data_IF_883203924934
#
_entry.id   IF_883203924934
#
_cell.length_a   1.000
_cell.length_b   1.000
_cell.length_c   1.000
_cell.angle_alpha   90.00
_cell.angle_beta   90.00
_cell.angle_gamma   90.00
#
_symmetry.space_group_name_H-M   'P 1'
#
loop_
_entity.id
_entity.type
_entity.pdbx_description
1 polymer ?
#
# COMPACT_ATOMS: atom_id res chain seq x y z
N UNK A 1 -0.64 -18.06 20.75
CA UNK A 1 -0.97 -16.50 20.04
C UNK A 1 0.51 -16.05 19.50
N UNK A 2 0.45 -15.72 18.15
CA UNK A 2 1.66 -15.44 17.94
C UNK A 2 2.38 -14.11 18.64
N UNK A 3 3.50 -14.14 19.01
CA UNK A 3 3.97 -12.99 19.89
C UNK A 3 3.79 -11.46 19.35
N UNK A 4 4.41 -11.54 17.97
CA UNK A 4 4.59 -9.80 17.58
C UNK A 4 3.66 -9.31 16.08
N UNK A 5 2.22 -9.81 16.99
CA UNK A 5 1.53 -8.70 16.35
C UNK A 5 1.52 -8.16 14.53
N UNK A 6 1.93 -9.20 13.67
CA UNK A 6 2.50 -9.78 12.70
C UNK A 6 1.02 -9.75 11.80
N UNK A 7 0.46 -9.60 10.78
CA UNK A 7 -0.43 -9.92 9.88
C UNK A 7 0.40 -10.61 8.58
N UNK A 8 -0.38 -11.80 7.56
CA UNK A 8 0.15 -11.69 6.82
C UNK A 8 -0.94 -12.04 5.47
N UNK A 9 -1.26 -11.43 4.91
CA UNK A 9 -2.37 -11.40 3.97
C UNK A 9 -2.17 -11.89 2.14
N UNK A 10 -2.79 -12.02 1.36
CA UNK A 10 -2.62 -11.84 0.36
C UNK A 10 -4.08 -11.53 -0.91
N UNK A 11 -3.70 -11.37 -2.23
CA UNK A 11 -4.64 -10.99 -2.83
C UNK A 11 -3.94 -11.60 -4.34
N UNK A 12 -5.12 -11.69 -5.44
CA UNK A 12 -4.85 -12.49 -6.87
C UNK A 12 -5.92 -11.63 -7.55
N UNK A 13 -5.64 -11.38 -8.97
CA UNK A 13 -5.90 -11.19 -9.62
C UNK A 13 -5.62 -12.11 -11.40
N UNK A 14 -6.51 -11.76 -12.37
CA UNK A 14 -6.65 -11.96 -13.41
C UNK A 14 -5.55 -11.27 -14.56
N UNK A 15 -4.87 -12.11 -15.36
CA UNK A 15 -4.03 -11.26 -16.88
C UNK A 15 -5.31 -11.02 -17.85
N UNK A 16 -5.70 -10.07 -18.43
CA UNK A 16 -7.23 -10.87 -19.31
C UNK A 16 -6.25 -10.60 -20.37
N UNK A 17 -5.27 -10.11 -21.14
CA UNK A 17 -4.50 -10.54 -22.11
C UNK A 17 -4.40 -12.07 -22.12
N UNK A 18 -4.07 -12.77 -23.35
CA UNK A 18 -3.80 -13.77 -23.58
C UNK A 18 -2.18 -13.73 -23.41
N UNK A 19 -1.34 -15.36 -23.81
CA UNK A 19 0.13 -14.69 -23.73
C UNK A 19 0.73 -14.74 -24.93
N UNK A 20 -0.10 -14.79 -26.08
CA UNK A 20 0.15 -13.94 -27.50
C UNK A 20 -0.27 -12.42 -28.00
N UNK A 21 -1.24 -11.78 -26.95
CA UNK A 21 -1.51 -10.75 -27.40
C UNK A 21 -0.32 -9.86 -26.85
N UNK A 22 -0.29 -8.85 -27.67
CA UNK A 22 1.07 -7.19 -27.44
C UNK A 22 0.82 -6.85 -26.38
N UNK A 23 -0.02 -6.84 -25.62
CA UNK A 23 -0.55 -5.98 -24.39
C UNK A 23 -0.40 -7.34 -23.15
N UNK A 24 -0.37 -8.32 -23.73
CA UNK A 24 0.26 -9.19 -22.02
C UNK A 24 1.41 -8.69 -21.20
N UNK A 25 2.25 -8.06 -21.04
CA UNK A 25 3.18 -7.26 -20.64
C UNK A 25 2.42 -6.49 -19.95
N UNK A 26 1.67 -5.71 -20.74
CA UNK A 26 0.89 -4.30 -20.05
C UNK A 26 -0.31 -5.51 -19.34
N UNK A 27 -0.89 -5.76 -19.22
CA UNK A 27 -1.78 -7.11 -18.71
C UNK A 27 -1.12 -7.41 -17.38
N UNK A 28 -0.27 -7.81 -17.38
CA UNK A 28 0.45 -8.42 -15.98
C UNK A 28 0.64 -7.50 -14.78
N UNK A 29 1.14 -6.37 -15.72
CA UNK A 29 1.80 -5.31 -14.75
C UNK A 29 -0.02 -4.84 -13.72
N UNK A 30 -0.85 -4.75 -15.01
CA UNK A 30 -2.31 -4.38 -14.21
C UNK A 30 -2.88 -5.29 -12.88
N UNK A 31 -2.50 -6.37 -13.64
CA UNK A 31 -2.78 -7.92 -12.47
C UNK A 31 -2.03 -7.86 -10.99
N UNK A 32 -0.63 -7.06 -10.93
CA UNK A 32 -0.58 -7.41 -10.38
C UNK A 32 -0.56 -5.29 -8.94
N UNK A 33 -1.04 -4.30 -10.12
CA UNK A 33 -1.89 -3.64 -9.10
C UNK A 33 -2.91 -4.05 -8.38
N UNK A 34 -3.95 -4.73 -9.19
CA UNK A 34 -5.09 -4.97 -8.66
C UNK A 34 -4.61 -6.26 -7.35
N UNK A 35 -3.83 -7.20 -7.41
CA UNK A 35 -3.76 -8.54 -6.82
C UNK A 35 -3.14 -7.48 -5.28
N UNK A 36 -2.46 -6.39 -5.83
CA UNK A 36 -1.99 -5.47 -4.25
C UNK A 36 -3.23 -5.10 -3.40
N UNK A 37 -3.96 -4.32 -4.37
CA UNK A 37 -5.34 -3.53 -4.33
C UNK A 37 -5.93 -4.81 -2.96
N UNK A 38 -6.42 -5.74 -3.51
CA UNK A 38 -6.93 -6.66 -3.42
C UNK A 38 -6.42 -7.53 -1.28
N UNK A 39 -4.83 -7.69 -1.38
CA UNK A 39 -4.43 -7.37 -0.43
C UNK A 39 -4.62 -6.70 0.47
N UNK A 40 -4.38 -5.38 0.46
CA UNK A 40 -4.75 -4.52 0.82
C UNK A 40 -5.85 -4.19 1.75
N UNK A 41 -7.04 -4.74 0.70
CA UNK A 41 -8.68 -4.52 0.92
C UNK A 41 -8.34 -5.47 2.27
N UNK A 42 -8.43 -6.59 1.90
CA UNK A 42 -8.17 -7.67 3.00
C UNK A 42 -7.72 -7.66 4.39
N UNK A 43 -6.19 -7.07 4.52
CA UNK A 43 -5.80 -6.33 5.72
C UNK A 43 -6.18 -5.17 5.99
N UNK A 44 -7.27 -4.30 5.47
CA UNK A 44 -8.01 -3.16 5.97
C UNK A 44 -9.04 -3.72 6.80
N UNK A 45 -10.10 -4.60 6.13
CA UNK A 45 -11.07 -5.71 7.07
C UNK A 45 -10.92 -6.53 8.30
N UNK A 46 -9.43 -6.69 7.80
CA UNK A 46 -9.09 -7.09 9.37
C UNK A 46 -8.76 -5.93 10.02
N UNK A 47 -8.11 -4.98 10.06
CA UNK A 47 -7.74 -4.27 11.02
C UNK A 47 -9.20 -3.35 11.52
N UNK A 48 -10.54 -3.18 10.77
CA UNK A 48 -11.58 -2.74 11.04
C UNK A 48 -12.44 -3.77 12.05
N UNK A 49 -12.12 -5.06 12.06
CA UNK A 49 -12.57 -6.09 12.74
C UNK A 49 -12.26 -5.81 13.92
N UNK A 50 -10.57 -5.72 13.87
CA UNK A 50 -9.49 -5.59 14.99
C UNK A 50 -9.72 -4.44 15.94
N UNK A 51 -9.77 -3.31 15.10
CA UNK A 51 -10.33 -1.94 15.93
C UNK A 51 -11.82 -1.73 16.66
N UNK A 52 -12.66 -1.91 15.83
CA UNK A 52 -14.43 -2.12 16.26
C UNK A 52 -14.37 -3.24 17.55
N UNK A 53 -13.29 -4.21 17.95
CA UNK A 53 -12.98 -5.01 19.10
C UNK A 53 -12.54 -4.25 20.01
N UNK A 54 -11.73 -3.54 19.55
CA UNK A 54 -11.24 -2.55 20.63
C UNK A 54 -11.97 -1.28 21.14
N UNK A 55 -12.55 -1.09 20.19
CA UNK A 55 -13.45 0.43 20.23
C UNK A 55 -14.70 -0.20 21.59
N UNK A 56 -15.17 -1.24 20.93
CA UNK A 56 -16.37 -1.99 22.05
C UNK A 56 -15.91 -1.65 23.41
N UNK A 57 -14.78 -2.56 23.56
CA UNK A 57 -14.26 -2.95 24.96
C UNK A 57 -13.82 -1.39 25.68
N UNK A 58 -12.92 -0.34 24.80
CA UNK A 58 -12.80 0.92 25.80
C UNK A 58 -14.22 1.51 25.98
N UNK A 59 -15.15 1.61 24.76
CA UNK A 59 -16.13 2.52 24.90
C UNK A 59 -17.54 1.99 25.87
N UNK A 60 -17.75 0.81 26.03
CA UNK A 60 -18.48 0.39 26.72
C UNK A 60 -18.11 -0.62 28.52
N UNK A 61 -17.10 -0.46 28.74
CA UNK A 61 -16.24 -1.31 29.51
C UNK A 61 -16.87 -0.99 30.90
N UNK A 62 -17.44 -0.12 31.34
CA UNK A 62 -18.17 0.28 32.56
C UNK A 62 -19.13 0.17 32.97
N UNK A 63 -19.85 -0.95 32.55
CA UNK A 63 -20.73 -1.97 33.33
C UNK A 63 -21.58 -2.93 33.10
N UNK A 64 -21.20 -4.14 32.39
CA UNK A 64 -21.34 -5.64 32.12
C UNK A 64 -20.65 -5.83 31.46
N UNK A 65 -19.56 -7.16 31.70
CA UNK A 65 -18.50 -8.30 31.09
C UNK A 65 -20.00 -8.60 29.90
N UNK A 66 -20.38 -8.19 28.84
CA UNK A 66 -21.21 -9.60 27.83
C UNK A 66 -19.17 -9.61 26.62
N UNK A 67 -19.77 -11.13 26.73
CA UNK A 67 -18.51 -12.11 25.98
C UNK A 67 -18.84 -11.28 24.70
N UNK A 68 -18.14 -10.65 24.01
CA UNK A 68 -17.72 -10.60 22.17
C UNK A 68 -17.40 -12.53 21.95
N UNK A 69 -18.87 -12.91 21.39
CA UNK A 69 -18.35 -14.18 20.77
C UNK A 69 -17.75 -14.00 19.58
N UNK A 70 -16.85 -15.29 19.92
CA UNK A 70 -15.60 -15.14 18.38
C UNK A 70 -16.36 -15.85 17.67
N UNK A 71 -16.37 -14.92 16.56
CA UNK A 71 -17.28 -15.57 15.19
C UNK A 71 -18.04 -14.40 14.37
N UNK A 72 -18.66 -13.62 15.06
CA UNK A 72 -19.42 -12.50 14.71
C UNK A 72 -18.80 -12.20 13.61
N UNK A 73 -19.86 -11.77 12.62
CA UNK A 73 -19.50 -10.80 11.58
C UNK A 73 -19.30 -9.99 12.01
N UNK A 74 -18.50 -8.58 11.17
CA UNK A 74 -18.83 -7.06 11.72
C UNK A 74 -19.44 -6.48 11.43
N UNK A 75 -20.62 -6.88 10.65
CA UNK A 75 -22.30 -6.02 10.97
C UNK A 75 -22.86 -6.69 12.33
N UNK A 76 -22.44 -7.53 12.87
CA UNK A 76 -22.97 -8.21 14.35
C UNK A 76 -22.43 -7.69 15.48
N UNK A 77 -21.23 -6.94 15.14
CA UNK A 77 -20.21 -6.40 15.88
C UNK A 77 -21.07 -4.96 15.95
N UNK A 78 -21.14 -4.14 14.82
CA UNK A 78 -21.62 -2.89 14.88
C UNK A 78 -22.96 -2.99 15.35
N UNK A 79 -23.81 -3.96 15.17
CA UNK A 79 -25.47 -3.74 15.33
C UNK A 79 -24.96 -4.03 17.32
N UNK A 80 -24.42 -4.67 17.56
CA UNK A 80 -24.34 -4.99 19.06
C UNK A 80 -23.67 -3.82 20.17
N UNK A 81 -22.74 -2.46 19.45
CA UNK A 81 -22.34 -1.51 19.35
C UNK A 81 -23.80 -0.87 19.67
N UNK A 82 -24.46 -0.88 18.60
CA UNK A 82 -25.77 -0.04 18.40
C UNK A 82 -26.61 -0.37 19.60
N UNK A 83 -27.28 -2.15 19.83
CA UNK A 83 -28.05 -1.86 21.26
C UNK A 83 -27.14 -1.61 22.33
N UNK A 84 -25.94 -1.76 22.78
CA UNK A 84 -25.22 -0.66 23.67
C UNK A 84 -25.91 0.48 23.68
N UNK A 85 -25.59 1.53 22.40
CA UNK A 85 -25.93 2.78 22.45
C UNK A 85 -27.60 3.56 22.56
N UNK A 86 -28.60 2.19 22.11
CA UNK A 86 -29.73 2.66 22.65
C UNK A 86 -29.82 2.21 24.25
N UNK A 87 -29.37 1.82 24.87
CA UNK A 87 -29.03 1.88 25.98
C UNK A 87 -28.42 2.73 26.97
N UNK A 88 -28.06 4.10 26.35
CA UNK A 88 -27.72 5.00 27.08
C UNK A 88 -28.24 5.89 27.29
N UNK A 89 -28.33 6.63 28.37
CA UNK A 89 -29.05 8.03 28.83
C UNK A 89 -28.42 9.21 28.10
N UNK A 90 -29.35 10.29 28.26
CA UNK A 90 -29.05 11.08 27.61
C UNK A 90 -27.70 11.75 28.40
N UNK A 91 -27.51 11.76 29.30
CA UNK A 91 -26.07 12.34 29.92
C UNK A 91 -24.94 11.62 29.40
N UNK A 92 -25.06 10.73 29.48
CA UNK A 92 -24.08 9.40 28.69
C UNK A 92 -23.88 9.49 27.16
N UNK A 93 -24.81 9.58 26.01
CA UNK A 93 -24.83 10.48 25.12
C UNK A 93 -24.61 11.40 24.96
N UNK A 94 -24.75 12.60 25.41
CA UNK A 94 -23.81 13.94 25.38
C UNK A 94 -22.07 14.03 25.67
N UNK A 95 -22.24 12.88 27.05
CA UNK A 95 -20.33 12.62 27.60
C UNK A 95 -19.79 12.39 25.96
N UNK A 96 -20.03 11.14 25.72
CA UNK A 96 -19.80 10.60 24.75
C UNK A 96 -19.67 11.12 23.10
N UNK A 97 -20.87 12.17 23.26
CA UNK A 97 -20.23 13.06 21.98
C UNK A 97 -19.27 13.95 22.64
N UNK A 98 -19.23 14.65 23.48
CA UNK A 98 -17.52 15.59 23.82
C UNK A 98 -16.51 14.79 23.83
N UNK A 99 -16.56 13.18 23.91
CA UNK A 99 -15.29 12.85 24.08
C UNK A 99 -15.00 11.86 22.75
N UNK A 100 -15.92 12.41 21.91
CA UNK A 100 -16.03 12.02 20.15
C UNK A 100 -15.55 13.66 19.35
N UNK A 101 -15.39 15.06 20.17
CA UNK A 101 -15.11 16.06 19.59
C UNK A 101 -16.42 16.34 19.08
N UNK A 102 -18.07 16.12 19.42
CA UNK A 102 -18.97 16.58 19.04
C UNK A 102 -19.33 18.17 20.11
N UNK A 103 -20.04 18.70 20.03
CA UNK A 103 -20.78 19.23 20.85
C UNK A 103 -22.02 19.44 21.14
N UNK A 104 -22.67 18.52 21.90
CA UNK A 104 -24.04 18.05 22.50
C UNK A 104 -24.72 19.40 21.96
N UNK A 105 -24.65 20.54 22.64
CA UNK A 105 -25.53 21.74 22.38
C UNK A 105 -25.88 22.35 21.14
N UNK A 106 -25.17 21.79 20.25
CA UNK A 106 -25.53 21.89 18.86
C UNK A 106 -26.12 21.38 18.36
N UNK A 107 -26.94 20.24 19.15
CA UNK A 107 -28.04 19.09 18.99
C UNK A 107 -29.21 20.04 19.44
N UNK A 108 -30.09 20.31 18.65
CA UNK A 108 -31.56 20.51 19.57
C UNK A 108 -31.99 19.68 20.27
N UNK A 109 -32.96 20.11 21.45
CA UNK A 109 -33.12 19.55 22.92
C UNK A 109 -34.39 18.23 22.78
N UNK A 110 -34.29 17.72 21.63
CA UNK A 110 -34.84 16.76 21.62
C UNK A 110 -35.00 15.18 20.54
N UNK A 111 -33.20 15.51 20.30
CA UNK A 111 -33.25 14.91 19.66
C UNK A 111 -32.04 13.59 19.82
N UNK A 112 -32.66 12.80 20.76
CA UNK A 112 -32.09 11.62 21.22
C UNK A 112 -31.25 10.76 20.31
N UNK A 113 -32.56 10.71 19.41
CA UNK A 113 -32.24 9.52 18.23
C UNK A 113 -31.11 9.85 17.11
N UNK A 114 -30.81 11.56 17.37
CA UNK A 114 -29.99 11.88 16.22
C UNK A 114 -28.85 11.83 16.72
N UNK A 115 -28.59 12.48 18.48
CA UNK A 115 -27.78 11.72 19.13
C UNK A 115 -26.76 10.38 19.11
N UNK A 116 -27.91 9.43 19.04
CA UNK A 116 -27.01 8.16 19.05
C UNK A 116 -26.70 8.21 17.53
N UNK A 117 -27.53 7.95 16.43
CA UNK A 117 -27.16 8.29 15.11
C UNK A 117 -25.68 8.81 14.99
N UNK A 118 -25.57 10.10 15.46
CA UNK A 118 -23.73 10.66 15.42
C UNK A 118 -23.08 10.28 16.31
N UNK A 119 -23.38 9.38 17.53
CA UNK A 119 -22.10 8.43 18.05
C UNK A 119 -22.15 7.32 17.30
N UNK A 120 -22.95 6.09 16.35
CA UNK A 120 -22.52 5.43 15.55
C UNK A 120 -21.77 5.80 14.33
N UNK A 121 -22.21 6.75 13.87
CA UNK A 121 -21.84 7.39 13.06
C UNK A 121 -19.72 8.24 12.92
N UNK A 122 -19.41 8.09 14.61
CA UNK A 122 -18.20 8.75 14.88
C UNK A 122 -17.38 7.33 15.16
N UNK A 123 -18.20 6.51 15.89
CA UNK A 123 -17.52 5.15 16.16
C UNK A 123 -16.95 4.01 14.80
N UNK A 124 -18.02 4.22 13.88
CA UNK A 124 -17.81 4.00 12.52
C UNK A 124 -16.80 4.56 11.61
N UNK A 125 -16.91 6.11 11.76
CA UNK A 125 -15.66 6.63 11.34
C UNK A 125 -14.27 6.59 12.04
N UNK A 126 -14.33 6.15 13.24
CA UNK A 126 -13.07 6.05 14.28
C UNK A 126 -12.32 4.89 13.93
N UNK A 127 -13.48 3.76 13.37
CA UNK A 127 -13.02 2.42 13.09
C UNK A 127 -11.96 2.47 11.79
N UNK A 128 -12.72 3.14 10.74
CA UNK A 128 -12.08 3.05 9.36
C UNK A 128 -10.47 3.91 9.35
N UNK A 129 -11.00 5.28 9.86
CA UNK A 129 -9.81 6.07 10.22
C UNK A 129 -8.71 5.47 10.38
N UNK A 130 -8.59 4.35 11.68
CA UNK A 130 -7.75 3.89 12.43
C UNK A 130 -7.41 2.54 11.51
N UNK A 131 -8.26 2.05 10.83
CA UNK A 131 -7.76 0.87 10.05
C UNK A 131 -6.87 1.61 8.68
N UNK A 132 -7.21 2.57 8.27
CA UNK A 132 -6.05 3.10 7.70
C UNK A 132 -4.81 3.94 8.14
N UNK A 133 -5.09 4.51 9.15
CA UNK A 133 -3.56 4.31 9.60
C UNK A 133 -2.52 3.14 9.56
N UNK A 134 -3.18 2.05 9.72
CA UNK A 134 -2.56 0.88 9.50
C UNK A 134 -1.64 0.70 8.39
N UNK A 135 -1.88 1.46 7.38
CA UNK A 135 -2.13 1.27 5.72
C UNK A 135 -0.15 1.19 5.88
N UNK A 136 0.42 2.20 6.59
CA UNK A 136 2.06 2.41 6.65
C UNK A 136 2.70 1.67 6.61
N UNK A 137 2.47 0.25 7.56
CA UNK A 137 3.53 -0.83 8.17
C UNK A 137 3.22 -2.22 6.61
N UNK A 138 2.08 -1.85 6.16
CA UNK A 138 1.94 -2.90 4.72
C UNK A 138 2.81 -3.17 3.56
N UNK A 139 3.41 -3.81 3.79
CA UNK A 139 4.54 -4.54 2.53
C UNK A 139 4.12 -5.02 1.48
N UNK A 140 4.47 -5.30 0.61
CA UNK A 140 4.95 -6.82 -0.18
C UNK A 140 5.78 -7.75 0.31
N UNK A 141 5.69 -8.66 0.32
CA UNK A 141 6.62 -10.15 0.85
C UNK A 141 7.08 -10.63 -0.47
N UNK A 142 6.07 -10.67 -1.15
CA UNK A 142 5.99 -11.64 -2.07
C UNK A 142 5.09 -11.77 -3.29
N UNK A 143 5.32 -11.85 -4.62
CA UNK A 143 5.22 -11.94 -5.58
C UNK A 143 4.91 -13.02 -6.24
N UNK A 144 3.81 -13.29 -6.94
CA UNK A 144 3.73 -14.92 -7.70
C UNK A 144 2.92 -14.48 -9.24
N UNK A 145 3.57 -15.31 -10.23
CA UNK A 145 2.77 -14.88 -11.91
C UNK A 145 2.52 -16.76 -12.54
N UNK A 146 1.76 -16.47 -12.75
CA UNK A 146 1.69 -17.16 -13.98
C UNK A 146 1.33 -16.87 -15.22
N UNK A 147 0.77 -17.64 -16.61
CA UNK A 147 0.14 -17.31 -17.21
C UNK A 147 -0.75 -16.14 -17.83
N UNK A 148 -1.91 -16.76 -16.86
CA UNK A 148 -3.13 -15.99 -16.31
C UNK A 148 -3.54 -15.32 -14.87
N UNK A 149 -2.70 -15.30 -14.29
CA UNK A 149 -2.81 -14.32 -13.01
C UNK A 149 -1.74 -14.59 -12.18
N UNK A 150 -2.03 -13.03 -11.31
CA UNK A 150 -1.02 -12.37 -10.49
C UNK A 150 -1.72 -12.76 -9.21
N UNK A 151 -0.83 -13.31 -7.93
CA UNK A 151 -0.59 -13.37 -6.83
C UNK A 151 0.16 -12.71 -6.00
N UNK A 152 -0.24 -11.58 -5.07
CA UNK A 152 0.72 -10.32 -4.01
C UNK A 152 0.76 -11.21 -2.70
N UNK A 153 1.26 -11.27 -1.71
CA UNK A 153 1.48 -12.03 -0.47
C UNK A 153 2.28 -10.02 0.32
N UNK A 154 0.99 -9.82 1.34
CA UNK A 154 1.58 -8.32 1.94
C UNK A 154 1.92 -9.12 3.11
N UNK A 155 2.71 -8.10 4.04
CA UNK A 155 3.03 -8.25 5.78
C UNK A 155 2.83 -7.04 6.23
N UNK A 156 2.54 -6.82 7.36
CA UNK A 156 2.27 -6.20 8.19
C UNK A 156 3.07 -5.76 9.20
N UNK A 157 3.37 -5.19 9.72
CA UNK A 157 3.48 -5.22 10.76
C UNK A 157 3.78 -3.59 12.00
N UNK A 158 3.87 -3.75 13.21
CA UNK A 158 3.95 -2.51 14.22
C UNK A 158 5.60 -1.82 14.46
N UNK A 159 6.37 -2.62 13.82
CA UNK A 159 8.03 -2.17 14.09
C UNK A 159 8.07 -1.82 12.28
N UNK A 160 7.41 -2.00 11.49
CA UNK A 160 7.56 -1.54 9.94
C UNK A 160 6.57 -0.05 9.66
N UNK A 161 5.28 -0.19 10.42
CA UNK A 161 4.87 1.11 10.38
C UNK A 161 5.69 2.23 11.22
N UNK A 162 6.33 1.90 12.27
CA UNK A 162 6.98 2.97 13.25
C UNK A 162 8.42 3.36 12.13
N UNK A 163 8.70 2.50 11.66
CA UNK A 163 10.44 2.68 10.66
C UNK A 163 9.50 3.69 9.91
N UNK A 164 8.25 3.49 8.89
CA UNK A 164 7.94 4.22 7.61
C UNK A 164 7.88 6.25 8.36
N UNK A 165 7.25 5.81 9.67
CA UNK A 165 6.94 7.02 10.28
C UNK A 165 8.37 7.62 10.59
N UNK A 166 9.57 6.91 11.14
CA UNK A 166 10.20 7.61 12.02
C UNK A 166 11.34 7.94 10.49
N UNK A 167 11.30 7.35 9.27
CA UNK A 167 11.98 7.64 8.24
C UNK A 167 11.62 9.18 7.38
N UNK A 168 10.24 9.40 7.17
CA UNK A 168 9.52 10.73 7.19
C UNK A 168 9.57 11.58 7.80
N UNK A 169 9.55 11.34 9.58
CA UNK A 169 9.55 12.43 10.55
C UNK A 169 11.46 13.05 10.25
N UNK A 170 12.01 12.49 9.51
CA UNK A 170 13.77 13.01 9.43
C UNK A 170 14.65 12.91 10.57
N UNK A 171 13.94 11.75 11.62
CA UNK A 171 14.67 11.67 12.94
C UNK A 171 15.13 10.27 12.52
N UNK A 172 16.69 10.43 11.70
CA UNK A 172 17.29 10.06 11.43
C UNK A 172 17.39 8.62 12.34
N UNK A 173 17.24 7.08 12.04
CA UNK A 173 16.85 5.85 12.46
C UNK A 173 18.46 6.09 12.83
N UNK A 174 18.46 6.18 14.27
CA UNK A 174 19.67 6.46 14.92
C UNK A 174 21.09 5.43 13.90
N UNK A 175 21.75 6.82 13.59
CA UNK A 175 23.07 5.89 12.87
C UNK A 175 23.35 4.86 13.26
N UNK A 176 22.86 3.82 11.78
CA UNK A 176 22.49 2.74 13.04
C UNK A 176 24.24 2.01 12.61
N UNK A 177 24.48 1.47 13.89
CA UNK A 177 25.70 0.53 14.24
C UNK A 177 26.80 0.34 13.14
N UNK A 178 28.02 -0.23 13.57
CA UNK A 178 28.53 -0.55 12.23
C UNK A 178 28.09 -2.44 12.18
N UNK A 179 27.47 -2.52 12.58
CA UNK A 179 26.97 -4.29 12.71
C UNK A 179 25.80 -4.07 11.38
N UNK A 180 25.14 -3.11 11.54
CA UNK A 180 24.43 -2.63 10.59
C UNK A 180 24.13 -2.36 8.82
N UNK A 181 25.30 -2.40 8.54
CA UNK A 181 25.65 -1.72 7.39
C UNK A 181 25.88 -3.23 6.79
N UNK A 182 25.32 -3.09 5.20
CA UNK A 182 25.36 -4.07 4.09
C UNK A 182 26.08 -3.40 2.98
N UNK A 183 25.58 -4.47 1.94
CA UNK A 183 26.40 -4.27 0.38
C UNK A 183 25.41 -2.26 0.13
N UNK A 184 26.37 -1.84 -1.26
CA UNK A 184 25.51 -1.13 -1.34
C UNK A 184 23.90 -1.64 -1.97
N UNK A 185 23.00 -1.06 -2.21
CA UNK A 185 21.68 -1.23 -2.56
C UNK A 185 22.02 -2.32 -3.91
N UNK A 186 22.24 -1.38 -4.85
CA UNK A 186 22.33 -2.17 -6.24
C UNK A 186 23.12 -3.21 -6.11
N UNK A 187 24.35 -3.79 -5.54
CA UNK A 187 25.03 -4.97 -5.19
C UNK A 187 24.34 -5.90 -4.38
N UNK A 188 23.07 -5.67 -3.22
CA UNK A 188 22.27 -6.75 -3.37
C UNK A 188 21.32 -6.55 -4.21
N UNK A 189 20.43 -6.26 -4.81
CA UNK A 189 19.94 -6.57 -5.82
C UNK A 189 20.36 -7.82 -6.97
N UNK A 190 21.88 -7.28 -7.23
CA UNK A 190 22.11 -8.43 -8.14
C UNK A 190 22.66 -9.42 -7.59
N UNK A 191 22.69 -9.45 -6.34
CA UNK A 191 23.02 -10.62 -5.26
C UNK A 191 21.76 -11.61 -5.38
N UNK A 192 21.01 -10.94 -5.33
CA UNK A 192 18.96 -11.25 -4.95
C UNK A 192 19.02 -11.57 -5.79
N UNK A 193 19.19 -11.18 -7.13
CA UNK A 193 18.63 -11.25 -8.72
C UNK A 193 20.05 -11.86 -9.05
N UNK A 194 20.59 -13.26 -9.45
CA UNK A 194 21.27 -13.60 -10.12
C UNK A 194 21.21 -13.82 -11.75
N UNK A 195 20.29 -13.69 -12.01
CA UNK A 195 19.68 -13.81 -13.32
C UNK A 195 19.37 -12.63 -13.77
N UNK A 196 19.66 -11.42 -13.05
CA UNK A 196 19.48 -10.10 -13.77
C UNK A 196 17.95 -9.80 -13.79
N UNK A 197 18.07 -8.83 -15.03
CA UNK A 197 16.68 -8.49 -15.55
C UNK A 197 15.43 -9.72 -15.46
N UNK A 198 15.72 -11.14 -15.47
CA UNK A 198 14.73 -12.02 -15.53
C UNK A 198 14.09 -12.13 -14.31
N UNK A 199 15.47 -12.27 -13.08
CA UNK A 199 14.54 -12.21 -11.99
C UNK A 199 13.52 -11.02 -11.66
N UNK A 200 14.18 -9.93 -12.20
CA UNK A 200 13.44 -8.22 -11.90
C UNK A 200 12.45 -8.11 -12.93
N UNK A 201 12.06 -9.25 -13.73
CA UNK A 201 10.67 -9.31 -14.12
C UNK A 201 9.84 -9.37 -13.12
N UNK A 202 9.71 -10.07 -12.14
CA UNK A 202 9.13 -11.00 -11.29
C UNK A 202 8.90 -10.24 -9.90
N UNK A 203 9.51 -8.87 -9.87
CA UNK A 203 9.76 -8.09 -8.81
C UNK A 203 8.78 -6.42 -8.91
N UNK A 204 8.11 -6.46 -7.97
CA UNK A 204 7.38 -5.27 -7.77
C UNK A 204 7.08 -4.91 -6.45
N UNK A 205 6.89 -3.58 -6.48
CA UNK A 205 6.52 -2.02 -5.59
C UNK A 205 7.38 -1.52 -4.62
N UNK A 206 7.51 -1.19 -3.64
CA UNK A 206 8.30 -0.86 -2.69
C UNK A 206 8.91 -2.36 -1.56
N UNK A 207 10.53 -2.41 -1.49
CA UNK A 207 11.11 -2.63 -0.48
C UNK A 207 11.53 -1.78 0.53
N UNK A 208 11.75 -2.17 1.81
CA UNK A 208 12.71 -1.62 2.65
C UNK A 208 13.85 -2.10 2.79
N UNK A 209 15.25 -1.83 2.55
CA UNK A 209 16.31 -1.79 2.44
C UNK A 209 17.16 -1.37 3.84
N UNK A 210 18.56 -1.91 3.46
CA UNK A 210 19.69 -0.96 4.43
C UNK A 210 20.68 -0.77 3.46
N UNK A 211 21.57 0.43 4.03
CA UNK A 211 22.43 0.81 2.49
C UNK A 211 23.89 0.36 3.08
N UNK A 212 24.64 0.57 2.65
CA UNK A 212 25.96 0.32 3.32
C UNK A 212 26.43 1.57 3.95
N UNK A 213 25.75 2.48 4.43
CA UNK A 213 25.55 3.03 5.37
C UNK A 213 24.89 3.17 7.01
N UNK A 214 24.46 2.07 6.73
CA UNK A 214 23.28 0.74 7.38
C UNK A 214 22.06 1.76 7.44
N UNK A 215 21.79 2.95 6.52
CA UNK A 215 20.65 3.52 6.88
C UNK A 215 19.65 3.23 6.18
N UNK A 216 18.26 3.24 6.72
CA UNK A 216 17.09 2.37 6.05
C UNK A 216 16.55 3.42 4.75
N UNK A 217 16.39 2.56 3.77
CA UNK A 217 16.29 2.96 2.56
C UNK A 217 14.93 2.50 1.80
N UNK A 218 14.06 3.08 0.79
CA UNK A 218 13.31 2.26 0.34
C UNK A 218 13.65 2.23 -0.76
N UNK A 219 13.42 1.08 -2.09
CA UNK A 219 13.35 0.84 -3.16
C UNK A 219 12.17 0.17 -3.91
N UNK A 220 11.68 0.97 -4.95
CA UNK A 220 10.81 1.10 -5.70
C UNK A 220 11.27 0.14 -7.18
N UNK A 221 10.53 -0.42 -7.10
CA UNK A 221 10.32 -1.59 -8.44
C UNK A 221 9.26 -1.32 -9.61
N UNK A 222 9.49 -0.39 -10.25
CA UNK A 222 8.67 -0.53 -11.58
C UNK A 222 9.12 -1.00 -12.96
N UNK A 223 7.53 -1.65 -13.74
CA UNK A 223 7.85 -2.05 -14.86
C UNK A 223 6.93 -2.29 -15.82
N UNK A 224 7.07 -2.12 -16.67
CA UNK A 224 5.91 -1.45 -18.06
C UNK A 224 6.15 -2.26 -19.40
N UNK A 225 5.70 -2.92 -20.31
CA UNK A 225 5.69 -3.11 -21.53
C UNK A 225 5.44 -2.42 -22.65
N UNK A 226 6.26 -2.23 -23.68
CA UNK A 226 5.79 -1.78 -25.43
C UNK A 226 4.98 -2.79 -25.75
N UNK A 227 3.59 -2.44 -26.52
CA UNK A 227 3.20 -3.39 -26.80
C UNK A 227 3.21 -2.92 -28.00
N UNK A 228 4.12 -4.09 -28.60
CA UNK A 228 4.62 -3.83 -30.21
C UNK A 228 5.13 -5.18 -30.47
N UNK A 229 5.18 -5.64 -32.23
CA UNK A 229 5.50 -6.84 -32.44
C UNK A 229 6.23 -6.17 -32.87
N UNK A 230 7.14 -7.42 -34.07
CA UNK A 230 8.08 -7.44 -34.84
C UNK A 230 8.11 -6.85 -36.11
N UNK A 231 6.57 -6.97 -36.28
CA UNK A 231 5.88 -6.49 -37.66
C UNK A 231 5.92 -4.94 -37.73
N UNK A 232 5.71 -4.38 -36.34
CA UNK A 232 6.24 -2.60 -36.57
C UNK A 232 7.15 -2.17 -36.73
N UNK A 233 7.18 -0.64 -37.63
CA UNK A 233 8.39 -0.21 -37.83
C UNK A 233 9.19 -0.10 -36.84
N UNK A 234 10.53 0.26 -37.09
CA UNK A 234 11.83 0.62 -36.06
C UNK A 234 11.50 1.40 -35.54
N UNK A 235 10.90 3.39 -36.09
CA UNK A 235 10.58 4.12 -34.99
C UNK A 235 9.00 3.87 -34.23
N UNK A 236 8.25 3.32 -34.50
CA UNK A 236 7.17 2.82 -33.77
C UNK A 236 7.80 2.01 -32.17
N UNK A 237 8.21 1.28 -32.63
CA UNK A 237 9.05 0.32 -31.62
C UNK A 237 9.92 0.88 -30.28
N UNK A 238 10.74 2.08 -31.02
CA UNK A 238 11.68 3.02 -30.38
C UNK A 238 10.66 4.14 -29.53
N UNK A 239 9.60 4.53 -30.03
CA UNK A 239 8.89 5.47 -29.57
C UNK A 239 7.70 4.80 -28.53
N UNK A 240 7.21 3.86 -28.51
CA UNK A 240 6.44 3.26 -27.52
C UNK A 240 7.35 2.10 -26.79
N UNK A 241 8.32 2.02 -26.89
CA UNK A 241 10.09 1.78 -25.88
C UNK A 241 10.10 2.66 -24.88
N UNK A 242 10.45 3.58 -25.39
CA UNK A 242 10.19 5.00 -24.59
C UNK A 242 9.08 5.46 -23.76
N UNK A 243 7.89 4.92 -24.35
CA UNK A 243 6.88 5.66 -23.55
C UNK A 243 6.27 4.72 -22.45
N UNK A 244 6.86 3.12 -22.54
CA UNK A 244 6.81 2.13 -21.89
C UNK A 244 7.97 2.03 -20.55
N UNK A 245 9.19 3.11 -20.92
CA UNK A 245 10.25 3.66 -19.59
C UNK A 245 9.74 4.42 -19.10
N UNK A 246 8.94 5.35 -19.26
CA UNK A 246 8.57 6.57 -18.65
C UNK A 246 7.36 6.16 -18.02
N UNK A 247 6.68 4.79 -18.72
CA UNK A 247 5.33 4.63 -17.96
C UNK A 247 5.97 3.70 -16.67
N UNK A 248 7.01 3.14 -16.68
CA UNK A 248 7.73 1.79 -15.83
C UNK A 248 8.52 3.06 -14.53
N UNK A 249 8.99 4.57 -15.07
CA UNK A 249 9.84 5.42 -14.04
C UNK A 249 8.32 5.46 -13.53
N UNK A 250 7.47 6.12 -13.94
CA UNK A 250 5.72 6.74 -13.24
C UNK A 250 5.49 5.77 -12.30
N UNK A 251 5.28 4.45 -12.75
CA UNK A 251 4.84 2.92 -11.79
C UNK A 251 5.78 2.69 -10.39
N UNK A 252 7.13 3.05 -10.52
CA UNK A 252 8.23 3.15 -9.59
C UNK A 252 8.02 4.72 -8.84
N UNK A 253 7.97 5.38 -9.15
CA UNK A 253 7.74 6.93 -7.87
C UNK A 253 6.36 7.06 -7.82
N UNK A 254 5.04 6.16 -8.20
CA UNK A 254 4.34 6.45 -7.88
C UNK A 254 4.33 5.72 -6.81
N UNK A 255 4.52 4.13 -7.08
CA UNK A 255 4.17 3.46 -5.38
C UNK A 255 5.41 3.77 -4.57
N UNK A 256 6.39 4.61 -4.65
CA UNK A 256 7.49 5.41 -3.55
C UNK A 256 6.57 6.42 -3.21
N UNK A 257 6.11 7.45 -4.05
CA UNK A 257 5.22 8.34 -3.14
C UNK A 257 3.63 7.96 -2.28
N UNK A 258 3.09 6.77 -2.93
CA UNK A 258 1.80 6.19 -1.97
C UNK A 258 2.53 5.78 -0.96
N UNK A 259 3.73 4.86 -1.39
CA UNK A 259 4.05 4.79 0.75
C UNK A 259 4.43 6.11 1.47
N UNK A 260 5.02 6.68 1.16
CA UNK A 260 5.31 7.96 2.05
C UNK A 260 3.94 8.85 2.28
N UNK A 261 3.17 8.98 1.50
CA UNK A 261 2.59 10.14 1.36
C UNK A 261 1.28 9.10 2.56
N UNK A 262 0.99 7.82 2.14
CA UNK A 262 0.10 6.92 2.64
C UNK A 262 0.50 7.49 4.91
N UNK A 263 2.13 7.11 4.91
CA UNK A 263 2.36 7.25 6.00
C UNK A 263 2.18 8.71 6.59
N UNK A 264 2.27 10.00 5.41
CA UNK A 264 2.27 10.92 5.97
C UNK A 264 0.88 11.24 6.36
N UNK A 265 -0.14 10.83 5.91
CA UNK A 265 -1.74 11.07 5.54
C UNK A 265 -2.15 11.01 7.04
N UNK A 266 -1.65 10.24 7.36
CA UNK A 266 -2.39 8.69 8.71
C UNK A 266 -2.16 9.61 9.64
N UNK A 267 -0.86 10.56 9.62
CA UNK A 267 -0.41 11.47 10.78
C UNK A 267 -1.77 12.46 11.54
N UNK A 268 -2.24 12.77 10.33
CA UNK A 268 -2.53 13.95 10.35
C UNK A 268 -4.14 13.34 10.77
N UNK A 269 -4.73 13.57 11.52
CA UNK A 269 -5.75 12.86 11.90
C UNK A 269 -7.37 13.58 11.55
N UNK A 270 -6.59 14.87 11.01
CA UNK A 270 -7.55 16.53 10.53
C UNK A 270 -8.04 15.97 9.05
N UNK A 271 -6.94 15.68 8.67
CA UNK A 271 -7.02 15.41 7.21
C UNK A 271 -8.22 14.11 6.65
N UNK A 272 -7.97 12.57 7.45
CA UNK A 272 -8.10 11.47 6.90
C UNK A 272 -9.80 11.66 7.93
N UNK A 273 -10.21 12.80 8.83
CA UNK A 273 -11.78 13.32 9.27
C UNK A 273 -12.26 14.30 7.82
N UNK A 274 -11.64 15.06 7.52
CA UNK A 274 -12.05 15.99 6.42
C UNK A 274 -12.44 15.25 4.91
N UNK A 275 -11.59 14.49 4.60
CA UNK A 275 -12.10 13.52 3.42
C UNK A 275 -13.04 12.24 3.78
N UNK A 276 -13.20 11.72 4.73
CA UNK A 276 -14.30 11.18 4.98
C UNK A 276 -15.40 11.38 5.48
N UNK A 277 -15.20 13.11 5.56
CA UNK A 277 -16.65 13.75 5.79
C UNK A 277 -17.23 14.09 4.19
N UNK A 278 -16.44 14.20 3.60
CA UNK A 278 -16.39 14.47 2.06
C UNK A 278 -17.00 13.52 1.12
N UNK A 279 -16.62 11.80 1.09
CA UNK A 279 -17.22 10.97 0.50
C UNK A 279 -18.90 10.36 1.05
N UNK A 280 -18.65 11.12 2.30
CA UNK A 280 -20.46 10.96 2.56
C UNK A 280 -21.00 11.70 2.04
N UNK A 281 -20.71 13.26 1.42
CA UNK A 281 -21.39 14.27 1.07
C UNK A 281 -21.58 13.82 -0.58
N UNK A 282 -20.90 13.31 -1.11
CA UNK A 282 -21.01 12.59 -2.43
C UNK A 282 -21.81 11.63 -2.70
N UNK A 283 -21.89 10.63 -1.62
CA UNK A 283 -22.75 9.63 -1.39
C UNK A 283 -24.25 10.04 -1.15
N UNK A 284 -24.70 11.20 -0.90
CA UNK A 284 -26.00 11.34 -0.71
C UNK A 284 -26.90 11.69 -1.17
N UNK A 285 -26.93 11.58 -2.80
CA UNK A 285 -27.77 11.95 -3.68
C UNK A 285 -28.41 11.02 -4.33
N UNK A 286 -28.49 9.42 -3.65
CA UNK A 286 -29.39 8.64 -3.51
C UNK A 286 -28.97 7.69 -2.86
N UNK A 287 -30.83 7.66 -2.80
CA UNK A 287 -30.63 6.38 -1.53
C UNK A 287 -30.68 5.03 -1.56
N UNK A 288 -29.24 4.52 -1.26
CA UNK A 288 -29.01 3.59 -1.34
C UNK A 288 -28.22 3.16 0.01
N UNK A 289 -28.40 1.91 0.39
CA UNK A 289 -28.59 1.35 1.58
C UNK A 289 -27.00 1.27 2.07
N UNK A 290 -26.89 1.81 3.34
CA UNK A 290 -25.21 1.77 3.96
C UNK A 290 -24.84 0.73 4.05
N UNK A 291 -24.59 0.05 2.75
CA UNK A 291 -24.04 -1.11 2.45
C UNK A 291 -22.75 -0.79 1.70
N UNK A 292 -21.47 -1.32 2.27
CA UNK A 292 -20.03 -0.92 2.02
C UNK A 292 -19.67 0.66 0.85
N UNK A 293 -19.35 1.47 1.60
CA UNK A 293 -18.35 1.92 0.98
C UNK A 293 -17.08 1.34 0.72
N UNK A 294 -17.33 0.96 -0.36
CA UNK A 294 -15.98 0.29 -1.09
C UNK A 294 -14.00 1.08 -0.44
N UNK A 295 -13.80 -0.01 0.40
CA UNK A 295 -12.64 0.56 1.15
C UNK A 295 -11.18 0.60 0.13
N UNK A 296 -11.33 0.04 -0.80
CA UNK A 296 -10.54 -0.07 -2.33
C UNK A 296 -10.54 1.75 -2.51
N UNK A 297 -12.47 2.40 -2.98
CA UNK A 297 -11.90 3.75 -3.45
C UNK A 297 -11.81 4.41 -2.37
N UNK A 298 -12.35 4.32 -1.13
CA UNK A 298 -11.50 5.54 -0.17
C UNK A 298 -9.81 5.43 0.02
N UNK A 299 -9.46 4.53 -0.19
CA UNK A 299 -8.11 4.33 -0.27
C UNK A 299 -7.17 4.86 -1.67
N UNK A 300 -7.97 5.18 -2.69
CA UNK A 300 -7.73 5.39 -3.65
C UNK A 300 -7.88 6.68 -3.77
N UNK A 301 -8.82 6.72 -3.59
CA UNK A 301 -9.23 8.41 -3.32
C UNK A 301 -8.25 9.45 -2.36
N UNK A 302 -7.88 8.70 -1.48
CA UNK A 302 -6.81 9.51 -0.52
C UNK A 302 -5.50 9.34 -0.77
N UNK A 303 -5.16 8.24 -1.73
CA UNK A 303 -3.53 7.81 -2.35
C UNK A 303 -3.73 9.16 -3.58
N UNK A 304 -4.60 9.11 -4.69
CA UNK A 304 -4.64 9.97 -5.89
C UNK A 304 -5.12 11.36 -4.79
N UNK A 305 -5.24 12.13 -3.83
CA UNK A 305 -5.69 13.01 -3.11
C UNK A 305 -4.40 13.80 -2.87
N UNK A 306 -3.07 13.27 -2.63
CA UNK A 306 -2.08 12.88 -2.52
C UNK A 306 -0.59 12.52 -2.99
N UNK A 307 -1.03 11.83 -4.24
CA UNK A 307 0.09 11.52 -5.35
C UNK A 307 0.07 13.22 -6.39
N UNK A 308 -0.02 13.98 -6.05
CA UNK A 308 0.45 15.14 -6.30
C UNK A 308 1.60 16.01 -5.75
N UNK A 309 2.40 15.77 -4.76
CA UNK A 309 3.69 15.68 -4.27
C UNK A 309 4.77 15.50 -4.97
N UNK A 310 5.48 15.72 -5.26
CA UNK A 310 6.67 15.02 -6.19
C UNK A 310 7.51 14.48 -4.79
N UNK A 311 8.25 13.21 -4.37
CA UNK A 311 9.01 12.44 -3.20
C UNK A 311 10.85 13.19 -4.25
N UNK A 312 11.09 14.63 -3.15
CA UNK A 312 12.34 14.86 -3.44
C UNK A 312 13.36 13.65 -2.78
N UNK A 313 14.73 13.87 -3.63
CA UNK A 313 15.77 12.95 -3.43
C UNK A 313 15.38 11.53 -3.94
N UNK A 314 14.64 11.07 -4.59
CA UNK A 314 14.20 9.66 -5.58
C UNK A 314 15.46 10.00 -6.49
N UNK A 315 16.60 8.92 -6.23
CA UNK A 315 17.28 8.62 -7.79
C UNK A 315 17.09 7.29 -8.45
N UNK A 316 17.27 7.60 -9.73
CA UNK A 316 17.23 6.09 -10.31
C UNK A 316 18.48 5.31 -9.98
N UNK A 317 18.59 3.80 -9.79
CA UNK A 317 19.67 3.26 -9.31
C UNK A 317 20.28 2.24 -10.25
N UNK A 318 19.24 1.29 -10.93
CA UNK A 318 19.32 1.10 -12.50
C UNK A 318 18.16 0.95 -13.35
N UNK A 319 17.90 0.88 -14.65
CA UNK A 319 17.55 0.86 -15.38
C UNK A 319 18.00 -0.50 -16.18
N UNK A 320 16.72 -1.37 -16.48
CA UNK A 320 16.65 -2.80 -17.30
C UNK A 320 15.53 -2.58 -18.11
N UNK A 321 16.36 -4.28 -19.41
CA UNK A 321 14.99 -4.68 -20.19
C UNK A 321 15.59 -5.87 -20.64
N UNK A 322 14.40 -6.65 -20.42
CA UNK A 322 14.50 -8.10 -20.33
C UNK A 322 13.13 -8.53 -21.46
N UNK A 323 13.49 -9.70 -21.89
CA UNK A 323 12.26 -10.56 -22.31
C UNK A 323 11.18 -11.28 -21.35
N UNK A 324 9.95 -10.99 -21.25
CA UNK A 324 9.85 -12.32 -20.37
C UNK A 324 9.86 -13.62 -20.92
N UNK A 325 10.40 -14.56 -20.10
CA UNK A 325 11.11 -15.52 -20.24
C UNK A 325 10.15 -16.42 -21.01
N UNK A 326 8.67 -16.42 -20.57
CA UNK A 326 7.48 -17.43 -21.72
C UNK A 326 7.18 -16.69 -22.43
N UNK A 327 6.47 -15.26 -22.69
CA UNK A 327 6.20 -15.01 -24.11
C UNK A 327 6.38 -14.01 -24.27
N UNK A 328 8.15 -14.06 -24.20
CA UNK A 328 9.17 -13.13 -24.85
C UNK A 328 8.61 -11.94 -25.14
N UNK A 329 7.39 -11.34 -24.33
CA UNK A 329 7.50 -9.57 -24.66
C UNK A 329 8.46 -9.06 -24.29
N UNK A 330 8.66 -7.86 -24.14
CA UNK A 330 9.85 -6.74 -24.18
C UNK A 330 9.23 -6.30 -23.01
N UNK A 331 9.62 -6.59 -21.52
CA UNK A 331 9.80 -5.69 -20.72
C UNK A 331 10.81 -4.62 -20.26
N UNK A 332 10.26 -3.80 -19.91
CA UNK A 332 11.10 -2.45 -19.19
C UNK A 332 11.08 -1.81 -17.98
N UNK A 333 12.04 -2.01 -16.94
CA UNK A 333 11.82 -1.18 -15.55
C UNK A 333 13.20 -0.27 -15.17
N UNK A 334 12.76 0.42 -14.32
CA UNK A 334 13.45 1.12 -13.41
C UNK A 334 13.00 1.12 -12.23
N UNK A 335 14.58 1.20 -11.53
CA UNK A 335 14.63 0.94 -9.80
C UNK A 335 14.88 1.77 -9.12
N UNK A 336 13.93 2.75 -8.33
CA UNK A 336 14.84 3.99 -7.96
C UNK A 336 14.77 3.73 -6.46
N UNK A 337 15.46 4.49 -5.66
CA UNK A 337 15.74 4.49 -4.39
C UNK A 337 15.38 5.89 -3.79
N UNK A 338 14.90 6.00 -2.48
CA UNK A 338 14.59 6.89 -1.76
C UNK A 338 15.33 6.71 -0.78
N UNK A 339 15.75 7.84 0.46
CA UNK A 339 15.96 8.09 1.80
C UNK A 339 15.93 9.55 2.51
N UNK A 340 15.90 9.65 3.93
CA UNK A 340 15.49 10.79 4.48
C UNK A 340 17.02 11.59 4.06
N UNK A 341 18.34 10.83 4.09
CA UNK A 341 19.62 11.23 3.78
C UNK A 341 19.63 11.69 2.29
N UNK A 342 18.79 11.73 1.18
CA UNK A 342 19.07 11.47 0.20
C UNK A 342 17.67 12.82 -0.59
N UNK A 343 17.00 13.25 0.47
CA UNK A 343 15.61 14.03 0.65
C UNK A 343 16.36 15.41 1.24
N UNK A 344 17.45 15.16 2.36
CA UNK A 344 18.08 16.05 2.74
C UNK A 344 19.11 16.91 1.83
N UNK A 345 20.00 15.98 0.75
CA UNK A 345 20.96 16.32 0.02
C UNK A 345 20.21 16.86 -0.99
N UNK A 346 19.07 16.69 -1.41
CA UNK A 346 18.34 17.15 -2.51
C UNK A 346 17.77 18.84 -2.11
N UNK A 347 17.47 18.92 -0.88
CA UNK A 347 16.98 19.82 -0.32
C UNK A 347 18.11 21.23 -0.16
N UNK A 348 19.11 20.47 0.19
CA UNK A 348 20.53 20.89 0.16
C UNK A 348 21.82 21.17 -1.19
N UNK A 349 21.01 20.63 -2.23
CA UNK A 349 21.80 20.94 -3.57
C UNK A 349 22.77 19.85 -3.88
N UNK A 350 22.88 19.15 -2.99
CA UNK A 350 24.40 17.21 -3.11
C UNK A 350 23.67 16.42 -4.41
N UNK A 351 24.37 16.35 -5.65
CA UNK A 351 24.11 15.00 -6.48
C UNK A 351 24.98 13.87 -6.00
N UNK A 352 24.10 12.74 -6.58
CA UNK A 352 24.35 11.09 -6.06
C UNK A 352 24.95 10.89 -7.68
N UNK A 353 25.50 9.99 -8.25
CA UNK A 353 26.37 9.85 -9.66
C UNK A 353 25.47 8.05 -10.34
N UNK A 354 24.84 8.47 -11.54
CA UNK A 354 24.41 7.18 -12.13
C UNK A 354 25.05 6.45 -13.44
N UNK A 355 24.79 5.37 -13.46
CA UNK A 355 25.63 5.03 -14.88
C UNK A 355 24.50 3.54 -15.16
N UNK A 356 24.31 3.63 -16.51
CA UNK A 356 23.93 2.37 -17.18
C UNK A 356 24.09 2.43 -18.68
N UNK A 357 24.10 0.12 -19.03
CA UNK A 357 24.13 -0.36 -20.27
C UNK A 357 23.79 -1.80 -20.34
N UNK A 358 22.85 -2.08 -21.42
CA UNK A 358 22.47 -3.03 -21.39
C UNK A 358 22.57 -4.39 -23.08
N UNK A 359 22.13 -5.19 -22.82
CA UNK A 359 22.81 -6.34 -24.28
C UNK A 359 21.89 -7.37 -24.49
N UNK A 360 21.06 -7.80 -25.22
CA UNK A 360 20.29 -8.04 -25.88
C UNK A 360 20.05 -9.95 -26.38
N UNK A 361 18.76 -9.72 -26.36
CA UNK A 361 19.20 -12.17 -26.12
C UNK A 361 17.69 -12.42 -27.74
N UNK A 362 18.23 -14.13 -27.97
CA UNK A 362 17.62 -14.38 -28.93
C UNK A 362 15.67 -15.64 -28.36
N UNK A 363 15.36 -15.91 -29.23
CA UNK A 363 13.92 -16.86 -29.59
C UNK A 363 14.11 -17.82 -29.30
N UNK A 364 12.68 -18.32 -28.11
CA UNK A 364 12.12 -19.69 -27.86
C UNK A 364 10.57 -19.34 -27.84
N UNK A 365 9.92 -21.16 -27.22
CA UNK A 365 8.35 -21.35 -27.27
C UNK A 365 8.17 -21.70 -26.11
N UNK A 366 6.65 -21.61 -25.71
CA UNK A 366 6.42 -21.51 -24.25
C UNK A 366 5.82 -22.51 -23.54
N UNK A 367 6.01 -22.28 -21.99
CA UNK A 367 5.73 -23.70 -21.36
C UNK A 367 5.23 -22.80 -19.90
N UNK A 368 3.99 -23.12 -19.25
CA UNK A 368 3.30 -22.12 -18.16
C UNK A 368 4.08 -22.33 -16.74
N UNK A 369 4.84 -22.16 -16.17
CA UNK A 369 5.45 -22.55 -14.96
C UNK A 369 4.95 -21.34 -13.99
N UNK A 370 4.45 -21.31 -12.46
CA UNK A 370 4.28 -20.49 -12.03
C UNK A 370 5.69 -20.13 -11.40
N UNK A 371 5.87 -18.64 -11.34
CA UNK A 371 6.90 -18.14 -10.87
C UNK A 371 6.77 -17.46 -9.27
N UNK A 372 7.96 -17.25 -8.50
CA UNK A 372 8.04 -16.64 -7.44
C UNK A 372 9.03 -15.27 -7.48
N UNK A 373 9.12 -14.02 -6.93
CA UNK A 373 9.95 -12.55 -6.93
C UNK A 373 10.99 -13.78 -6.12
N UNK A 374 12.21 -12.96 -6.09
CA UNK A 374 13.24 -13.23 -5.67
C UNK A 374 12.98 -12.82 -3.77
N UNK A 375 13.63 -13.00 -2.64
CA UNK A 375 13.60 -12.96 -1.48
C UNK A 375 14.37 -11.61 -1.08
N UNK A 376 13.85 -10.53 -1.02
CA UNK A 376 14.37 -9.37 -0.48
C UNK A 376 14.05 -9.23 1.08
N UNK A 377 12.99 -10.58 1.70
CA UNK A 377 13.59 -9.62 3.27
C UNK A 377 13.85 -10.41 4.42
N UNK A 378 14.84 -11.13 3.89
CA UNK A 378 16.04 -11.77 5.33
C UNK A 378 16.08 -11.18 6.21
N UNK A 379 16.38 -9.49 6.11
CA UNK A 379 16.87 -8.33 6.84
C UNK A 379 15.37 -7.85 7.37
N UNK A 380 14.32 -8.51 7.68
CA UNK A 380 12.88 -7.91 8.03
C UNK A 380 12.48 -8.27 9.28
N UNK A 381 13.15 -7.67 10.17
CA UNK A 381 12.40 -7.40 11.61
C UNK A 381 11.17 -7.26 11.89
N UNK A 382 10.44 -8.42 11.96
CA UNK A 382 8.92 -8.75 12.14
C UNK A 382 8.87 -8.35 13.33
#
# INVERSE_FOLDING_TARGET
ANPDSAYIGWGEASIHAGPDDVKFGQSRVLAFQAAYMNALENFLRFQERRTTTETVRTFFQDGREAAVEAGATEASRLEQIWQKTLALTEAELDQKLRDLGVDPGTIGGDATETKRRLIQDSISRAVKVRALQSVPGVRTLATFEDLRGVGVLVVYSENQRTLARTMLSGRTVARSDASSQRADILRQIEATCPNGAADLAHVFGVRVMTDQHGDRVLVSFGQWSPATTRLDSRFRQDALTKAARTQALNLADGALTDFVNSTLALQSDTLVRQDALQTRISSSTGTRDVESLDIADVVETVLKAQGRATLQGVTTIKDWTANHPETGHVLVGHILMWSPSSREAAIHGLRPPTDTKPAANQPKTYENKIRTSPDFDRDADF
#
